data_IF_838677823261
#
_entry.id   IF_838677823261
#
_cell.length_a   1.000
_cell.length_b   1.000
_cell.length_c   1.000
_cell.angle_alpha   90.00
_cell.angle_beta   90.00
_cell.angle_gamma   90.00
#
_symmetry.space_group_name_H-M   'P 1'
#
loop_
_entity.id
_entity.type
_entity.pdbx_description
1 polymer ?
#
# COMPACT_ATOMS: atom_id res chain seq x y z
N UNK A 1 -11.89 -0.99 7.58
CA UNK A 1 -11.43 -0.11 7.83
C UNK A 1 -10.65 0.07 8.94
N UNK A 2 -9.26 1.35 8.31
CA UNK A 2 -7.67 1.66 9.11
C UNK A 2 -8.01 2.75 9.68
N UNK A 3 -7.45 2.83 10.53
CA UNK A 3 -7.38 4.22 11.73
C UNK A 3 -5.95 4.80 11.17
N UNK A 4 -5.62 5.77 10.51
CA UNK A 4 -4.72 6.77 10.19
C UNK A 4 -3.16 6.74 11.61
N UNK A 5 -2.41 7.44 11.62
CA UNK A 5 -1.49 8.00 12.18
C UNK A 5 -2.17 9.36 13.28
N UNK A 6 -2.83 10.19 12.26
CA UNK A 6 -3.39 11.28 12.28
C UNK A 6 -4.47 11.00 13.50
N UNK A 7 -4.87 9.82 13.63
CA UNK A 7 -6.50 9.30 13.98
C UNK A 7 -7.64 9.35 12.99
N UNK A 8 -7.54 10.00 12.12
CA UNK A 8 -8.45 9.56 10.60
C UNK A 8 -8.59 8.39 10.64
N UNK A 9 -9.99 7.69 10.26
CA UNK A 9 -11.06 6.31 9.86
C UNK A 9 -10.86 6.35 8.78
N UNK A 10 -10.19 5.57 7.95
CA UNK A 10 -10.05 5.40 5.75
C UNK A 10 -11.06 3.97 6.13
N UNK A 11 -11.91 3.99 5.09
CA UNK A 11 -12.08 2.71 4.60
C UNK A 11 -11.52 2.61 3.10
N UNK A 12 -10.76 1.42 3.21
CA UNK A 12 -9.95 1.02 2.47
C UNK A 12 -10.63 -0.02 1.56
N UNK A 13 -10.81 0.44 0.08
CA UNK A 13 -11.48 -0.95 -1.16
C UNK A 13 -10.06 -1.26 -2.11
N UNK A 14 -10.06 -2.53 -1.73
CA UNK A 14 -9.16 -3.50 -2.39
C UNK A 14 -9.61 -4.20 -4.18
N UNK A 15 -9.57 -3.68 -4.95
CA UNK A 15 -10.16 -4.69 -6.00
C UNK A 15 -9.87 -3.80 -7.20
N UNK A 16 -11.10 -4.15 -8.71
CA UNK A 16 -10.35 -4.08 -9.89
C UNK A 16 -9.70 -4.24 -10.67
N UNK A 17 -9.21 -5.67 -10.38
CA UNK A 17 -8.25 -6.13 -10.78
C UNK A 17 -8.42 -6.53 -12.38
N UNK A 18 -6.84 -6.16 -13.16
CA UNK A 18 -7.02 -6.57 -14.10
C UNK A 18 -5.55 -7.10 -14.70
N UNK A 19 -5.79 -7.70 -16.29
CA UNK A 19 -4.16 -8.29 -16.45
C UNK A 19 -4.44 -9.91 -16.18
N UNK A 20 -3.34 -10.45 -15.69
CA UNK A 20 -3.39 -12.18 -15.57
C UNK A 20 -2.34 -12.14 -14.67
N UNK A 21 -2.19 -13.28 -13.64
CA UNK A 21 -4.22 -13.52 -13.07
C UNK A 21 -4.55 -12.87 -12.56
N UNK A 22 -6.27 -11.96 -13.24
CA UNK A 22 -7.01 -11.59 -12.77
C UNK A 22 -8.23 -12.40 -11.72
N UNK A 23 -7.92 -13.89 -11.99
CA UNK A 23 -9.17 -14.20 -11.62
C UNK A 23 -8.74 -15.00 -10.41
N UNK A 24 -7.56 -15.21 -10.10
CA UNK A 24 -6.54 -16.04 -9.21
C UNK A 24 -6.49 -14.24 -7.85
N UNK A 25 -5.99 -13.47 -8.17
CA UNK A 25 -6.07 -12.41 -7.63
C UNK A 25 -7.23 -11.90 -7.16
N UNK A 26 -8.44 -11.99 -8.12
CA UNK A 26 -9.77 -11.37 -7.83
C UNK A 26 -10.23 -12.09 -6.45
N UNK A 27 -9.97 -13.57 -6.44
CA UNK A 27 -10.57 -14.74 -5.77
C UNK A 27 -9.65 -14.64 -4.40
N UNK A 28 -8.54 -14.35 -4.63
CA UNK A 28 -7.89 -13.85 -3.04
C UNK A 28 -8.25 -12.74 -2.48
N UNK A 29 -8.81 -11.71 -3.24
CA UNK A 29 -9.36 -10.63 -2.78
C UNK A 29 -10.69 -10.46 -2.05
N UNK A 30 -11.12 -11.30 -2.41
CA UNK A 30 -12.97 -11.97 -2.64
C UNK A 30 -12.80 -12.73 -1.29
N UNK A 31 -11.69 -13.64 -0.75
CA UNK A 31 -12.06 -14.18 0.40
C UNK A 31 -11.24 -13.84 1.45
N UNK A 32 -10.53 -12.39 1.18
CA UNK A 32 -9.81 -12.36 2.57
C UNK A 32 -10.24 -11.10 2.72
N UNK A 33 -9.34 -10.72 4.31
CA UNK A 33 -9.54 -9.24 4.71
C UNK A 33 -7.70 -9.21 4.19
N UNK A 34 -7.67 -8.54 3.06
CA UNK A 34 -6.38 -8.52 2.66
C UNK A 34 -5.86 -7.05 3.18
N UNK A 35 -6.19 -6.46 3.69
CA UNK A 35 -6.12 -4.86 4.50
C UNK A 35 -5.49 -5.43 6.06
N UNK A 36 -6.37 -6.61 6.32
CA UNK A 36 -5.90 -6.75 8.00
C UNK A 36 -4.99 -7.78 7.90
N UNK A 37 -4.32 -8.70 6.34
CA UNK A 37 -3.21 -9.09 6.68
C UNK A 37 -2.35 -8.74 5.97
N UNK A 38 -2.12 -7.41 5.46
CA UNK A 38 -0.54 -6.91 5.03
C UNK A 38 -0.20 -6.44 6.45
N UNK A 39 1.70 -6.79 6.16
CA UNK A 39 2.37 -6.27 6.88
C UNK A 39 2.93 -5.09 7.03
N UNK A 40 1.93 -3.97 7.20
CA UNK A 40 2.55 -2.31 7.02
C UNK A 40 3.24 -1.87 7.62
N UNK A 41 3.52 -2.62 8.86
CA UNK A 41 4.86 -2.29 9.80
C UNK A 41 6.02 -2.53 9.21
N UNK A 42 6.43 -3.97 8.51
CA UNK A 42 7.54 -4.51 8.05
C UNK A 42 7.37 -3.81 6.96
N UNK A 43 6.72 -3.15 6.16
CA UNK A 43 6.47 -2.53 4.72
C UNK A 43 7.45 -0.72 5.28
N UNK A 44 6.72 -0.28 6.23
CA UNK A 44 6.87 0.88 6.86
C UNK A 44 8.98 0.62 7.43
N UNK A 45 9.18 -0.14 8.00
CA UNK A 45 10.19 -0.08 8.35
C UNK A 45 11.20 -0.44 7.51
N UNK A 46 11.04 -0.81 6.36
CA UNK A 46 11.66 -1.17 5.14
C UNK A 46 11.32 -0.56 4.27
N UNK A 47 10.69 0.33 4.07
CA UNK A 47 11.27 2.19 3.42
C UNK A 47 11.32 3.28 4.22
N UNK A 48 11.77 3.29 5.71
CA UNK A 48 12.65 3.90 6.30
C UNK A 48 14.17 3.34 5.87
N UNK A 49 14.15 2.04 6.03
CA UNK A 49 15.59 1.69 5.65
C UNK A 49 16.07 1.76 4.16
N UNK A 50 15.42 2.05 3.25
CA UNK A 50 15.75 2.45 1.91
C UNK A 50 16.09 3.89 1.83
N UNK A 51 15.74 4.19 2.52
CA UNK A 51 15.69 6.10 2.41
C UNK A 51 14.44 6.64 1.53
N UNK A 52 13.32 6.94 2.09
CA UNK A 52 11.87 7.54 1.20
C UNK A 52 12.96 9.01 0.67
N UNK A 53 11.98 9.36 -0.69
CA UNK A 53 11.95 10.46 -1.39
C UNK A 53 10.72 10.95 -1.95
N UNK A 54 10.45 12.43 -1.74
CA UNK A 54 9.93 12.50 -2.90
C UNK A 54 10.30 14.00 -3.06
N UNK A 55 9.49 14.60 -4.81
CA UNK A 55 10.13 15.86 -5.50
C UNK A 55 9.39 16.69 -4.35
N UNK A 56 9.90 17.50 -4.89
CA UNK A 56 9.42 19.26 -4.14
C UNK A 56 8.86 19.68 -5.12
N UNK A 57 8.03 20.98 -4.96
CA UNK A 57 7.44 21.94 -6.22
C UNK A 57 8.19 22.22 -7.08
N UNK A 58 9.45 22.11 -6.64
CA UNK A 58 10.69 22.65 -8.06
C UNK A 58 10.99 21.25 -9.03
N UNK A 59 10.42 20.43 -8.50
CA UNK A 59 11.04 19.16 -8.89
C UNK A 59 12.10 18.83 -8.88
N UNK A 60 12.68 19.01 -7.38
CA UNK A 60 13.67 18.22 -7.14
C UNK A 60 13.55 17.44 -5.85
N UNK A 61 14.27 16.53 -6.06
CA UNK A 61 14.41 15.06 -5.04
C UNK A 61 14.80 15.44 -3.41
N UNK A 62 13.41 15.24 -2.57
CA UNK A 62 13.99 15.79 -1.34
C UNK A 62 13.67 14.22 -0.39
N UNK A 63 14.24 14.41 0.89
CA UNK A 63 13.98 13.27 2.04
C UNK A 63 12.66 13.44 2.84
N UNK A 64 12.04 12.28 2.67
CA UNK A 64 10.47 12.19 2.73
C UNK A 64 10.29 11.44 4.15
N UNK A 65 11.48 10.97 4.85
CA UNK A 65 11.46 9.86 5.77
C UNK A 65 10.93 11.05 7.39
N UNK A 66 11.32 10.51 8.17
CA UNK A 66 10.50 10.93 9.65
C UNK A 66 11.87 12.00 9.82
N UNK A 67 11.51 13.50 10.44
CA UNK A 67 12.39 14.36 10.98
C UNK A 67 12.70 15.50 9.28
N UNK A 68 11.91 14.85 8.20
CA UNK A 68 12.14 15.86 7.23
C UNK A 68 11.04 16.93 6.91
N UNK A 69 11.06 17.77 6.50
CA UNK A 69 9.94 18.61 6.43
C UNK A 69 9.07 18.27 5.25
N UNK A 70 9.21 16.90 3.87
CA UNK A 70 8.77 16.54 3.51
C UNK A 70 7.60 15.38 3.87
N UNK A 71 8.29 15.08 5.35
CA UNK A 71 7.32 14.15 6.24
C UNK A 71 5.54 14.33 6.51
N UNK A 72 4.72 13.34 5.98
CA UNK A 72 3.88 13.00 6.53
C UNK A 72 3.31 11.43 6.82
N UNK A 73 3.05 11.33 8.16
CA UNK A 73 2.76 10.08 8.96
C UNK A 73 1.87 9.37 8.10
N UNK A 74 0.44 9.86 7.51
CA UNK A 74 -0.27 9.32 7.06
C UNK A 74 -0.19 9.18 5.87
N UNK A 75 0.31 9.81 4.92
CA UNK A 75 1.14 9.69 3.54
C UNK A 75 1.92 8.18 3.40
N UNK A 76 2.78 8.19 5.03
CA UNK A 76 3.89 7.31 4.98
C UNK A 76 3.56 5.80 4.96
N UNK A 77 2.60 6.08 5.90
CA UNK A 77 1.18 4.72 6.58
C UNK A 77 0.38 4.20 4.70
N UNK A 78 -0.25 5.22 4.09
CA UNK A 78 -0.80 4.81 3.10
C UNK A 78 -0.20 4.49 2.15
N UNK A 79 1.24 4.89 1.91
CA UNK A 79 2.21 4.34 1.04
C UNK A 79 3.06 2.71 1.17
N UNK A 80 2.79 2.98 2.57
CA UNK A 80 3.37 1.44 3.27
C UNK A 80 2.07 0.54 2.71
N UNK A 81 0.76 0.79 3.43
CA UNK A 81 -0.41 -0.32 3.15
C UNK A 81 -0.33 -0.67 1.75
N UNK A 82 -0.05 0.21 1.08
CA UNK A 82 -0.33 -0.25 -0.49
C UNK A 82 0.74 -1.34 -0.94
N UNK A 83 2.44 -0.98 -0.43
CA UNK A 83 3.06 -1.80 -0.51
C UNK A 83 2.81 -3.23 0.14
N UNK A 84 2.56 -3.24 1.17
CA UNK A 84 2.43 -4.60 1.92
C UNK A 84 1.06 -5.33 1.19
N UNK A 85 0.20 -4.37 0.88
CA UNK A 85 -1.11 -5.40 0.37
C UNK A 85 -0.27 -5.88 -1.45
N UNK A 86 0.52 -4.91 -2.08
CA UNK A 86 1.12 -5.46 -3.35
C UNK A 86 2.05 -6.59 -3.35
N UNK A 87 2.38 -6.91 -2.38
CA UNK A 87 3.90 -7.35 -1.75
C UNK A 87 2.88 -9.31 -1.40
N UNK A 88 1.56 -8.58 -0.40
CA UNK A 88 0.92 -10.08 0.04
C UNK A 88 0.40 -10.57 -1.34
N UNK A 89 -0.13 -10.01 -2.10
CA UNK A 89 -0.66 -10.68 -3.68
C UNK A 89 0.32 -11.58 -4.07
N UNK A 90 1.58 -10.95 -4.36
CA UNK A 90 2.59 -11.43 -5.14
C UNK A 90 2.85 -12.63 -4.53
N UNK A 91 3.31 -12.80 -3.22
CA UNK A 91 3.47 -13.89 -2.66
C UNK A 91 2.51 -14.99 -2.77
N UNK A 92 1.19 -14.95 -2.84
CA UNK A 92 -0.05 -15.54 -3.42
C UNK A 92 0.70 -16.07 -4.56
N UNK A 93 0.68 -15.07 -5.67
CA UNK A 93 1.11 -15.74 -6.72
C UNK A 93 2.43 -16.55 -7.23
N UNK A 94 3.50 -15.99 -6.65
CA UNK A 94 4.90 -16.46 -6.24
C UNK A 94 3.82 -18.59 -5.88
N UNK A 95 3.31 -18.87 -5.08
CA UNK A 95 2.61 -19.97 -4.67
C UNK A 95 1.89 -20.93 -5.72
N UNK A 96 1.32 -20.13 -6.20
CA UNK A 96 0.51 -20.58 -7.49
C UNK A 96 1.46 -20.41 -8.89
N UNK A 97 2.76 -19.87 -8.53
CA UNK A 97 3.26 -20.20 -9.77
C UNK A 97 3.16 -19.08 -11.25
N UNK A 98 2.10 -18.25 -11.36
CA UNK A 98 1.50 -17.09 -12.58
C UNK A 98 1.95 -15.90 -11.86
N UNK A 99 2.86 -15.41 -12.15
CA UNK A 99 3.57 -14.07 -12.02
C UNK A 99 3.47 -12.79 -13.05
N UNK A 100 2.38 -13.43 -14.03
CA UNK A 100 2.44 -12.26 -14.94
C UNK A 100 1.44 -10.72 -14.44
N UNK A 101 2.13 -9.77 -15.26
CA UNK A 101 2.24 -8.44 -14.68
C UNK A 101 0.08 -8.54 -14.52
N UNK A 102 0.00 -8.10 -13.14
CA UNK A 102 -1.49 -7.46 -12.94
C UNK A 102 -1.37 -6.19 -12.80
N UNK A 103 -2.68 -5.78 -12.54
CA UNK A 103 -2.90 -4.17 -12.05
C UNK A 103 -4.16 -4.50 -10.97
N UNK A 104 -3.68 -3.77 -9.67
CA UNK A 104 -4.93 -4.05 -8.29
C UNK A 104 -5.19 -2.28 -8.34
N UNK A 105 -6.34 -2.12 -8.12
CA UNK A 105 -6.69 -0.76 -7.41
C UNK A 105 -7.31 -0.95 -5.93
N UNK A 106 -6.67 0.30 -5.45
CA UNK A 106 -7.04 0.44 -4.15
C UNK A 106 -7.29 2.01 -3.75
N UNK A 107 -8.00 2.03 -2.95
CA UNK A 107 -8.84 3.18 -2.59
C UNK A 107 -9.30 3.67 -1.53
N UNK A 108 -8.75 4.51 -1.12
CA UNK A 108 -8.97 4.95 -0.16
C UNK A 108 -10.13 5.95 0.54
N UNK A 109 -10.95 6.30 1.06
CA UNK A 109 -12.01 7.22 1.28
C UNK A 109 -11.77 7.03 3.03
N UNK A 110 -11.50 8.90 3.17
CA UNK A 110 -10.65 8.99 5.12
C UNK A 110 -12.19 9.77 5.06
N UNK A 111 -12.72 9.93 6.69
CA UNK A 111 -13.65 10.87 6.66
C UNK A 111 -12.89 11.69 7.86
N UNK A 112 -12.56 13.13 7.32
CA UNK A 112 -11.69 13.77 8.56
C UNK A 112 -13.34 14.10 9.39
N UNK A 113 -12.80 13.66 10.69
CA UNK A 113 -14.20 14.18 11.74
C UNK A 113 -14.04 15.62 11.92
#
# INVERSE_FOLDING_TARGET
MVTMPSGAICEYRVGGVSGAPADIVSAFVASHDIVALADVDGAIAQARADGQTMYDENGDLQPAGPGSAMYDADFEYQSALNLAVSELVKSHLEETGDLAPYQLNMQADCDDQ
#
